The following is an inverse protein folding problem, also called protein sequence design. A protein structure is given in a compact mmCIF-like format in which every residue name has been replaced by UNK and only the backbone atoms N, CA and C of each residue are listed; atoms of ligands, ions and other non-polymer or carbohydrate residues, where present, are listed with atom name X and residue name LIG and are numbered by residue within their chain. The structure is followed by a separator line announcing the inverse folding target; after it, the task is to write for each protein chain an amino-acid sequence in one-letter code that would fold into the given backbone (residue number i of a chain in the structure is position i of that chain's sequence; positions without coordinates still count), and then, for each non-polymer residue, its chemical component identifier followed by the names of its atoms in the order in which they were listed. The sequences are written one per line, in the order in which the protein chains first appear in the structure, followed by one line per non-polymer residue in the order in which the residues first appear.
data_IF_385134949947
#
_entry.id   IF_385134949947
#
_cell.length_a   1.000
_cell.length_b   1.000
_cell.length_c   1.000
_cell.angle_alpha   90.00
_cell.angle_beta   90.00
_cell.angle_gamma   90.00
#
_symmetry.space_group_name_H-M   'P 1'
#
loop_
_entity.id
_entity.type
_entity.pdbx_description
1 polymer ?
2 non-polymer ?
3 water ?
#
# COMPACT_ATOMS: atom_id res chain seq x y z
N UNK A 2 -2.91 -1.34 -27.41
CA UNK A 2 -4.04 -1.26 -26.48
C UNK A 2 -3.60 -1.50 -25.04
N UNK A 3 -3.81 -0.50 -24.17
CA UNK A 3 -3.51 -0.60 -22.74
C UNK A 3 -2.05 -0.98 -22.50
N UNK A 4 -1.16 -0.40 -23.28
CA UNK A 4 0.25 -0.67 -23.13
C UNK A 4 0.82 0.23 -22.04
N UNK A 5 1.50 -0.32 -21.03
CA UNK A 5 2.05 0.52 -19.97
C UNK A 5 3.31 1.27 -20.37
N UNK A 6 3.43 2.51 -19.90
CA UNK A 6 4.60 3.35 -20.13
C UNK A 6 5.08 3.93 -18.81
N UNK A 7 6.38 4.26 -18.72
CA UNK A 7 6.93 4.72 -17.43
C UNK A 7 6.21 5.89 -16.79
N UNK A 8 5.50 6.71 -17.57
CA UNK A 8 4.74 7.80 -16.96
C UNK A 8 3.59 7.27 -16.11
N UNK A 9 3.19 6.01 -16.30
CA UNK A 9 2.14 5.40 -15.49
C UNK A 9 2.59 5.11 -14.05
N UNK A 10 3.88 5.17 -13.75
CA UNK A 10 4.43 5.03 -12.40
C UNK A 10 4.24 3.63 -11.81
N UNK A 11 4.27 2.60 -12.65
CA UNK A 11 4.11 1.22 -12.21
C UNK A 11 5.44 0.70 -11.65
N UNK A 12 5.47 0.27 -10.38
CA UNK A 12 6.69 -0.27 -9.82
C UNK A 12 6.43 -1.65 -9.20
N UNK A 13 7.53 -2.38 -8.95
CA UNK A 13 7.51 -3.78 -8.56
C UNK A 13 8.66 -4.02 -7.59
N UNK A 14 8.42 -4.87 -6.59
CA UNK A 14 9.49 -5.25 -5.71
C UNK A 14 10.38 -6.31 -6.34
N UNK A 15 11.65 -6.33 -5.92
CA UNK A 15 12.52 -7.42 -6.34
C UNK A 15 11.95 -8.76 -5.91
N UNK A 16 11.31 -8.81 -4.75
CA UNK A 16 10.71 -10.01 -4.16
C UNK A 16 9.44 -10.47 -4.87
N UNK A 17 8.83 -9.65 -5.72
CA UNK A 17 7.61 -10.05 -6.42
C UNK A 17 7.93 -10.99 -7.57
N UNK A 18 8.45 -10.45 -8.68
CA UNK A 18 8.80 -11.31 -9.81
C UNK A 18 9.94 -12.25 -9.46
N UNK A 19 10.67 -11.98 -8.39
CA UNK A 19 11.71 -12.88 -7.93
C UNK A 19 11.31 -13.86 -6.86
N UNK A 20 10.01 -14.03 -6.60
CA UNK A 20 9.56 -15.07 -5.68
C UNK A 20 9.82 -16.44 -6.27
N UNK A 21 10.54 -17.28 -5.53
CA UNK A 21 10.95 -18.59 -6.03
C UNK A 21 9.90 -19.67 -5.83
N UNK A 22 8.82 -19.36 -5.11
CA UNK A 22 7.70 -20.27 -4.99
C UNK A 22 7.62 -21.09 -3.72
N UNK A 23 8.45 -20.83 -2.72
CA UNK A 23 8.31 -21.54 -1.45
C UNK A 23 7.11 -20.97 -0.70
N UNK A 24 6.18 -21.84 -0.31
CA UNK A 24 5.07 -21.41 0.54
C UNK A 24 5.11 -22.27 1.80
N UNK A 25 4.21 -22.11 2.78
CA UNK A 25 4.32 -22.93 4.00
C UNK A 25 4.34 -24.42 3.75
N UNK A 26 3.81 -24.88 2.62
CA UNK A 26 3.67 -26.32 2.37
C UNK A 26 4.50 -26.80 1.20
N UNK A 27 5.38 -25.99 0.64
CA UNK A 27 5.97 -26.32 -0.64
C UNK A 27 7.37 -25.77 -0.79
N UNK A 28 8.12 -26.43 -1.66
CA UNK A 28 9.46 -25.99 -2.00
C UNK A 28 9.42 -25.11 -3.24
N UNK A 29 10.54 -24.43 -3.48
CA UNK A 29 10.64 -23.49 -4.58
C UNK A 29 10.39 -24.18 -5.91
N UNK A 30 9.62 -23.53 -6.78
CA UNK A 30 9.33 -24.03 -8.11
C UNK A 30 10.06 -23.26 -9.20
N UNK A 31 10.89 -22.30 -8.82
CA UNK A 31 11.65 -21.46 -9.75
C UNK A 31 13.01 -21.14 -9.15
N UNK A 32 14.01 -21.05 -10.02
CA UNK A 32 15.36 -20.65 -9.63
C UNK A 32 15.40 -19.16 -9.31
N UNK A 33 16.37 -18.77 -8.48
CA UNK A 33 16.48 -17.37 -8.10
C UNK A 33 16.80 -16.49 -9.32
N UNK A 34 16.38 -15.23 -9.24
CA UNK A 34 16.60 -14.26 -10.29
C UNK A 34 17.76 -13.33 -9.91
N UNK A 35 18.51 -12.90 -10.92
CA UNK A 35 19.47 -11.84 -10.70
C UNK A 35 18.70 -10.52 -10.60
N UNK A 36 18.82 -9.76 -9.49
CA UNK A 36 18.22 -8.42 -9.44
C UNK A 36 18.42 -7.63 -10.72
N UNK A 37 19.60 -7.78 -11.33
CA UNK A 37 19.90 -7.02 -12.53
C UNK A 37 18.99 -7.47 -13.68
N UNK A 38 18.74 -8.78 -13.80
CA UNK A 38 17.84 -9.24 -14.84
C UNK A 38 16.42 -8.73 -14.60
N UNK A 39 15.96 -8.76 -13.36
CA UNK A 39 14.66 -8.19 -13.03
C UNK A 39 14.54 -6.75 -13.51
N UNK A 40 15.55 -5.93 -13.21
CA UNK A 40 15.51 -4.52 -13.61
C UNK A 40 15.29 -4.40 -15.11
N UNK A 41 16.06 -5.16 -15.89
CA UNK A 41 16.01 -5.03 -17.34
C UNK A 41 14.72 -5.61 -17.91
N UNK A 42 14.24 -6.72 -17.36
CA UNK A 42 13.02 -7.30 -17.91
C UNK A 42 11.82 -6.44 -17.56
N UNK A 43 11.80 -5.87 -16.36
CA UNK A 43 10.71 -4.97 -15.98
C UNK A 43 10.72 -3.71 -16.80
N UNK A 44 11.90 -3.12 -17.05
CA UNK A 44 11.99 -1.97 -17.94
C UNK A 44 11.46 -2.30 -19.33
N UNK A 45 11.74 -3.51 -19.83
CA UNK A 45 11.19 -3.90 -21.12
C UNK A 45 9.67 -3.95 -21.10
N UNK A 46 9.07 -4.30 -19.95
CA UNK A 46 7.62 -4.39 -19.85
C UNK A 46 6.92 -3.04 -19.77
N UNK A 47 7.65 -1.98 -19.41
CA UNK A 47 7.05 -0.68 -19.25
C UNK A 47 6.99 -0.21 -17.82
N UNK A 48 7.72 -0.84 -16.91
CA UNK A 48 7.71 -0.41 -15.53
C UNK A 48 8.41 0.93 -15.41
N UNK A 49 8.06 1.66 -14.34
CA UNK A 49 8.70 2.92 -13.98
C UNK A 49 9.81 2.71 -12.96
N UNK A 50 9.71 1.70 -12.11
CA UNK A 50 10.80 1.47 -11.18
C UNK A 50 10.68 0.14 -10.46
N UNK A 51 11.68 -0.11 -9.62
CA UNK A 51 11.73 -1.27 -8.74
C UNK A 51 11.87 -0.80 -7.30
N UNK A 52 11.48 -1.69 -6.38
CA UNK A 52 11.71 -1.51 -4.97
C UNK A 52 12.42 -2.77 -4.46
N UNK A 53 12.98 -2.69 -3.26
CA UNK A 53 13.75 -3.80 -2.71
C UNK A 53 13.70 -3.76 -1.19
N UNK A 54 13.88 -4.93 -0.57
CA UNK A 54 14.39 -5.07 0.78
C UNK A 54 15.90 -5.09 0.74
N UNK A 55 16.53 -4.76 1.87
CA UNK A 55 17.99 -4.88 1.93
C UNK A 55 18.44 -6.26 1.46
N UNK A 56 17.84 -7.32 2.01
CA UNK A 56 18.27 -8.68 1.70
C UNK A 56 17.77 -9.22 0.36
N UNK A 57 16.91 -8.50 -0.39
CA UNK A 57 16.67 -8.89 -1.78
C UNK A 57 17.86 -8.54 -2.68
N UNK A 58 18.64 -7.54 -2.27
CA UNK A 58 19.72 -6.99 -3.07
C UNK A 58 21.09 -7.45 -2.59
N UNK A 59 21.30 -7.48 -1.28
CA UNK A 59 22.57 -7.85 -0.68
C UNK A 59 22.34 -9.10 0.16
N UNK A 60 22.94 -10.23 -0.19
CA UNK A 60 22.72 -11.45 0.60
C UNK A 60 23.10 -11.24 2.06
N UNK A 61 22.23 -11.69 2.95
CA UNK A 61 22.42 -11.45 4.37
C UNK A 61 23.79 -11.95 4.80
N UNK A 62 24.56 -11.08 5.43
CA UNK A 62 25.89 -11.43 5.88
C UNK A 62 27.00 -11.12 4.90
N UNK A 63 26.79 -10.18 3.98
CA UNK A 63 27.82 -9.81 3.02
C UNK A 63 28.76 -8.78 3.61
N UNK A 64 30.05 -9.07 3.57
CA UNK A 64 31.06 -8.06 3.86
C UNK A 64 30.88 -6.88 2.92
N UNK A 65 31.45 -5.73 3.31
CA UNK A 65 31.24 -4.51 2.55
C UNK A 65 31.68 -4.66 1.10
N UNK A 66 32.73 -5.42 0.85
CA UNK A 66 33.20 -5.60 -0.53
C UNK A 66 32.10 -6.22 -1.40
N UNK A 67 31.57 -7.37 -0.99
CA UNK A 67 30.47 -7.98 -1.73
C UNK A 67 29.30 -7.01 -1.83
N UNK A 68 28.87 -6.50 -0.68
CA UNK A 68 27.78 -5.53 -0.64
C UNK A 68 27.99 -4.41 -1.63
N UNK A 69 29.19 -3.80 -1.60
CA UNK A 69 29.45 -2.75 -2.56
C UNK A 69 29.30 -3.27 -3.98
N UNK A 70 29.79 -4.49 -4.24
CA UNK A 70 29.71 -5.01 -5.59
C UNK A 70 28.26 -5.28 -6.00
N UNK A 71 27.45 -5.84 -5.10
CA UNK A 71 26.03 -6.02 -5.40
C UNK A 71 25.34 -4.69 -5.70
N UNK A 72 25.74 -3.63 -5.02
CA UNK A 72 25.09 -2.34 -5.24
C UNK A 72 25.56 -1.74 -6.57
N UNK A 73 26.86 -1.81 -6.86
CA UNK A 73 27.38 -1.32 -8.14
C UNK A 73 26.68 -1.98 -9.32
N UNK A 74 26.44 -3.30 -9.24
CA UNK A 74 25.71 -3.99 -10.31
C UNK A 74 24.30 -3.43 -10.45
N UNK A 75 23.57 -3.35 -9.33
CA UNK A 75 22.20 -2.85 -9.36
C UNK A 75 22.17 -1.40 -9.84
N UNK A 76 23.06 -0.57 -9.30
CA UNK A 76 23.21 0.82 -9.77
C UNK A 76 23.44 0.87 -11.27
N UNK A 77 24.34 0.04 -11.78
CA UNK A 77 24.61 0.01 -13.22
C UNK A 77 23.33 -0.25 -14.02
N UNK A 78 22.57 -1.27 -13.64
CA UNK A 78 21.39 -1.64 -14.43
C UNK A 78 20.35 -0.51 -14.43
N UNK A 79 20.15 0.14 -13.29
CA UNK A 79 19.22 1.26 -13.24
C UNK A 79 19.67 2.37 -14.19
N UNK A 80 20.96 2.69 -14.17
CA UNK A 80 21.52 3.68 -15.10
C UNK A 80 21.20 3.33 -16.55
N UNK A 81 21.35 2.05 -16.93
CA UNK A 81 21.20 1.65 -18.33
C UNK A 81 19.74 1.73 -18.79
N UNK A 82 18.79 1.62 -17.87
CA UNK A 82 17.37 1.59 -18.20
C UNK A 82 16.64 2.87 -17.84
N UNK A 83 17.20 3.67 -16.94
CA UNK A 83 16.47 4.79 -16.40
C UNK A 83 15.42 4.39 -15.40
N UNK A 84 15.61 3.24 -14.75
CA UNK A 84 14.64 2.76 -13.78
C UNK A 84 14.81 3.47 -12.45
N UNK A 85 13.69 3.87 -11.87
CA UNK A 85 13.70 4.58 -10.60
C UNK A 85 13.61 3.58 -9.46
N UNK A 86 14.09 4.00 -8.30
CA UNK A 86 13.83 3.28 -7.06
C UNK A 86 13.06 4.22 -6.16
N UNK A 87 11.72 4.21 -6.19
CA UNK A 87 10.96 5.18 -5.41
C UNK A 87 10.82 4.79 -3.94
N UNK A 88 10.97 3.52 -3.62
CA UNK A 88 10.72 3.05 -2.26
C UNK A 88 11.66 1.91 -1.96
N UNK A 89 12.10 1.82 -0.71
CA UNK A 89 12.84 0.69 -0.21
C UNK A 89 12.27 0.30 1.16
N UNK A 90 12.77 -0.80 1.71
CA UNK A 90 12.26 -1.36 2.95
C UNK A 90 13.34 -2.27 3.51
N UNK A 91 13.18 -2.66 4.77
CA UNK A 91 14.12 -3.57 5.44
C UNK A 91 13.45 -4.93 5.62
N UNK A 92 14.22 -6.00 5.45
CA UNK A 92 13.74 -7.33 5.81
C UNK A 92 14.02 -7.52 7.29
N UNK A 93 12.98 -7.38 8.11
CA UNK A 93 13.06 -7.68 9.53
C UNK A 93 12.21 -8.89 9.90
N UNK A 94 12.07 -9.85 8.99
CA UNK A 94 11.12 -10.94 9.24
C UNK A 94 11.62 -12.33 8.85
N UNK A 95 12.50 -12.47 7.85
CA UNK A 95 12.93 -13.80 7.44
C UNK A 95 13.82 -14.45 8.50
N UNK A 96 14.86 -13.74 8.92
CA UNK A 96 15.91 -14.36 9.72
C UNK A 96 15.38 -14.76 11.09
N UNK A 97 15.77 -15.94 11.59
CA UNK A 97 15.20 -16.43 12.84
C UNK A 97 15.35 -15.48 13.99
N UNK A 98 16.36 -14.60 13.97
CA UNK A 98 16.53 -13.64 15.06
C UNK A 98 15.28 -12.79 15.23
N UNK A 99 14.53 -12.55 14.16
CA UNK A 99 13.37 -11.68 14.20
C UNK A 99 12.08 -12.45 14.50
N UNK A 100 12.18 -13.64 15.11
CA UNK A 100 11.02 -14.50 15.20
C UNK A 100 9.94 -13.93 16.11
N UNK A 101 10.29 -13.03 17.02
CA UNK A 101 9.31 -12.36 17.88
C UNK A 101 9.15 -10.88 17.55
N UNK A 102 9.65 -10.42 16.40
CA UNK A 102 9.55 -9.03 16.04
C UNK A 102 10.91 -8.43 15.75
N UNK A 103 10.87 -7.24 15.16
CA UNK A 103 12.05 -6.42 15.04
C UNK A 103 12.06 -5.31 16.07
N UNK A 104 11.28 -4.26 15.82
CA UNK A 104 11.22 -3.10 16.69
C UNK A 104 10.50 -3.37 18.00
N UNK A 105 9.70 -4.44 18.06
CA UNK A 105 8.96 -4.76 19.27
C UNK A 105 9.29 -6.16 19.78
N UNK A 106 10.39 -6.75 19.30
CA UNK A 106 10.90 -7.98 19.88
C UNK A 106 11.05 -7.81 21.38
N UNK A 107 10.59 -8.82 22.13
CA UNK A 107 10.75 -8.76 23.59
C UNK A 107 12.21 -8.59 23.98
N UNK A 108 13.13 -9.08 23.16
CA UNK A 108 14.55 -9.01 23.48
C UNK A 108 15.12 -7.67 23.04
N UNK A 109 15.63 -6.92 24.01
CA UNK A 109 16.11 -5.57 23.77
C UNK A 109 17.22 -5.52 22.73
N UNK A 110 18.14 -6.49 22.75
CA UNK A 110 19.23 -6.39 21.79
C UNK A 110 18.76 -6.62 20.36
N UNK A 111 17.77 -7.50 20.17
CA UNK A 111 17.18 -7.67 18.83
C UNK A 111 16.59 -6.35 18.35
N UNK A 112 15.93 -5.61 19.25
CA UNK A 112 15.35 -4.32 18.88
C UNK A 112 16.43 -3.35 18.39
N UNK A 113 17.53 -3.25 19.15
CA UNK A 113 18.62 -2.36 18.73
C UNK A 113 19.25 -2.84 17.42
N UNK A 114 19.37 -4.16 17.24
CA UNK A 114 19.85 -4.67 15.97
C UNK A 114 18.93 -4.29 14.81
N UNK A 115 17.61 -4.42 15.00
CA UNK A 115 16.65 -4.07 13.96
C UNK A 115 16.78 -2.61 13.53
N UNK A 116 17.03 -1.73 14.49
CA UNK A 116 17.19 -0.32 14.15
C UNK A 116 18.49 -0.07 13.40
N UNK A 117 19.58 -0.68 13.85
CA UNK A 117 20.83 -0.55 13.10
C UNK A 117 20.69 -1.12 11.70
N UNK A 118 19.98 -2.25 11.56
CA UNK A 118 19.83 -2.85 10.24
C UNK A 118 19.01 -1.95 9.32
N UNK A 119 18.02 -1.27 9.86
CA UNK A 119 17.19 -0.37 9.08
C UNK A 119 17.91 0.93 8.75
N UNK A 120 18.65 1.48 9.71
CA UNK A 120 19.38 2.73 9.45
C UNK A 120 20.38 2.53 8.32
N UNK A 121 21.05 1.38 8.30
CA UNK A 121 22.00 1.10 7.22
C UNK A 121 21.33 1.11 5.86
N UNK A 122 20.08 0.65 5.77
CA UNK A 122 19.40 0.58 4.48
C UNK A 122 18.71 1.89 4.13
N UNK A 123 18.48 2.77 5.10
CA UNK A 123 17.97 4.09 4.79
C UNK A 123 19.00 4.88 3.99
N UNK A 124 20.26 4.86 4.45
CA UNK A 124 21.35 5.48 3.69
C UNK A 124 21.38 5.01 2.26
N UNK A 125 21.19 3.70 2.05
CA UNK A 125 21.24 3.16 0.70
C UNK A 125 19.98 3.55 -0.09
N UNK A 126 18.82 3.49 0.56
CA UNK A 126 17.59 3.93 -0.09
C UNK A 126 17.70 5.36 -0.60
N UNK A 127 18.15 6.28 0.25
CA UNK A 127 18.26 7.67 -0.16
C UNK A 127 19.26 7.83 -1.30
N UNK A 128 20.42 7.17 -1.19
CA UNK A 128 21.44 7.28 -2.24
C UNK A 128 20.90 6.81 -3.57
N UNK A 129 20.09 5.75 -3.55
CA UNK A 129 19.47 5.20 -4.76
C UNK A 129 18.29 6.03 -5.25
N UNK A 130 17.79 6.96 -4.45
CA UNK A 130 16.74 7.85 -4.89
C UNK A 130 15.34 7.59 -4.33
N UNK A 131 15.23 6.92 -3.18
CA UNK A 131 13.93 6.56 -2.63
C UNK A 131 13.24 7.76 -1.99
N UNK A 132 11.99 7.99 -2.39
CA UNK A 132 11.17 8.98 -1.70
C UNK A 132 10.54 8.43 -0.43
N UNK A 133 10.20 7.15 -0.41
CA UNK A 133 9.48 6.54 0.71
C UNK A 133 10.30 5.38 1.26
N UNK A 134 10.31 5.26 2.58
CA UNK A 134 10.87 4.09 3.25
C UNK A 134 9.72 3.40 3.99
N UNK A 135 9.51 2.11 3.70
CA UNK A 135 8.36 1.36 4.21
C UNK A 135 8.75 0.52 5.41
N UNK A 136 7.90 0.55 6.43
CA UNK A 136 7.98 -0.35 7.57
C UNK A 136 6.82 -1.33 7.47
N UNK A 137 7.13 -2.60 7.24
CA UNK A 137 6.18 -3.70 7.41
C UNK A 137 6.56 -4.44 8.69
N UNK A 138 5.75 -4.30 9.72
CA UNK A 138 6.03 -5.01 10.95
C UNK A 138 5.37 -6.37 10.99
N UNK A 139 5.73 -7.24 10.04
CA UNK A 139 5.12 -8.56 9.94
C UNK A 139 5.36 -9.46 11.14
N UNK A 140 6.43 -9.24 11.90
CA UNK A 140 6.71 -10.07 13.07
C UNK A 140 6.35 -9.38 14.37
N UNK A 141 5.80 -8.19 14.33
CA UNK A 141 5.41 -7.45 15.53
C UNK A 141 4.00 -7.90 15.85
N UNK A 142 3.88 -8.74 16.86
CA UNK A 142 2.59 -9.31 17.21
C UNK A 142 2.77 -10.49 18.13
N UNK A 143 1.78 -11.37 18.13
CA UNK A 143 1.73 -12.46 19.09
C UNK A 143 0.84 -13.55 18.53
N UNK A 144 0.99 -14.77 19.05
CA UNK A 144 0.01 -15.84 18.83
C UNK A 144 -0.87 -16.08 20.03
N UNK A 145 -0.58 -15.46 21.16
CA UNK A 145 -1.29 -15.72 22.39
C UNK A 145 -1.27 -14.44 23.23
N UNK A 146 -2.22 -14.34 24.15
CA UNK A 146 -2.51 -13.04 24.73
C UNK A 146 -1.48 -12.54 25.72
N UNK A 147 -0.79 -13.44 26.40
CA UNK A 147 0.19 -13.06 27.40
C UNK A 147 1.56 -12.79 26.85
N UNK A 148 1.81 -13.19 25.61
CA UNK A 148 3.16 -13.10 25.06
C UNK A 148 3.59 -11.66 24.77
N UNK A 149 2.66 -10.71 24.73
CA UNK A 149 3.02 -9.34 24.34
C UNK A 149 2.13 -8.37 25.08
N UNK A 150 2.74 -7.48 25.86
CA UNK A 150 2.01 -6.36 26.46
C UNK A 150 1.89 -5.30 25.40
N UNK A 151 0.68 -5.12 24.86
CA UNK A 151 0.57 -4.32 23.65
C UNK A 151 0.89 -2.84 23.91
N UNK A 152 0.56 -2.33 25.10
CA UNK A 152 0.90 -0.95 25.40
C UNK A 152 2.42 -0.74 25.47
N UNK A 153 3.16 -1.69 26.05
CA UNK A 153 4.62 -1.59 26.03
C UNK A 153 5.15 -1.74 24.61
N UNK A 154 4.61 -2.68 23.85
CA UNK A 154 5.03 -2.84 22.46
C UNK A 154 4.84 -1.55 21.65
N UNK A 155 3.73 -0.84 21.87
CA UNK A 155 3.54 0.41 21.14
C UNK A 155 4.49 1.50 21.63
N UNK A 156 4.90 1.45 22.89
CA UNK A 156 5.99 2.31 23.37
C UNK A 156 7.26 2.08 22.56
N UNK A 157 7.66 0.80 22.41
CA UNK A 157 8.86 0.46 21.63
C UNK A 157 8.69 0.80 20.15
N UNK A 158 7.52 0.52 19.58
CA UNK A 158 7.28 0.89 18.19
C UNK A 158 7.39 2.40 18.02
N UNK A 159 6.75 3.17 18.90
CA UNK A 159 6.91 4.62 18.86
C UNK A 159 8.37 5.02 19.06
N UNK A 160 9.09 4.35 19.97
CA UNK A 160 10.46 4.76 20.21
C UNK A 160 11.35 4.51 18.99
N UNK A 161 11.11 3.39 18.30
CA UNK A 161 11.88 3.09 17.10
C UNK A 161 11.60 4.09 15.98
N UNK A 162 10.33 4.38 15.73
CA UNK A 162 10.00 5.32 14.66
C UNK A 162 10.42 6.74 15.00
N UNK A 163 10.42 7.09 16.29
CA UNK A 163 10.94 8.40 16.69
C UNK A 163 12.44 8.50 16.43
N UNK A 164 13.20 7.43 16.72
CA UNK A 164 14.64 7.43 16.44
C UNK A 164 14.91 7.50 14.94
N UNK A 165 14.18 6.74 14.13
CA UNK A 165 14.40 6.83 12.69
C UNK A 165 14.05 8.22 12.16
N UNK A 166 13.03 8.85 12.72
CA UNK A 166 12.73 10.21 12.33
C UNK A 166 13.79 11.18 12.79
N UNK A 167 14.40 10.92 13.94
CA UNK A 167 15.52 11.75 14.34
C UNK A 167 16.75 11.49 13.47
N UNK A 168 16.90 10.26 12.97
CA UNK A 168 18.04 9.95 12.10
C UNK A 168 17.93 10.69 10.77
N UNK A 169 16.80 10.56 10.06
CA UNK A 169 16.71 11.23 8.77
C UNK A 169 16.70 12.76 8.93
N UNK A 170 16.25 13.26 10.09
CA UNK A 170 16.29 14.71 10.34
C UNK A 170 17.74 15.21 10.49
N UNK A 171 18.57 14.46 11.21
CA UNK A 171 19.95 14.88 11.40
C UNK A 171 20.79 14.70 10.14
N UNK A 172 20.46 13.72 9.29
CA UNK A 172 21.24 13.54 8.07
C UNK A 172 20.86 14.52 6.97
N UNK A 173 19.71 15.18 7.08
CA UNK A 173 19.25 16.08 6.04
C UNK A 173 18.48 15.41 4.93
N UNK A 174 17.97 14.20 5.14
CA UNK A 174 17.32 13.43 4.09
C UNK A 174 15.89 13.89 3.84
N UNK A 175 15.48 13.80 2.56
CA UNK A 175 14.11 14.10 2.15
C UNK A 175 13.14 12.94 2.35
N UNK A 176 13.64 11.73 2.61
CA UNK A 176 12.82 10.54 2.64
C UNK A 176 11.78 10.60 3.77
N UNK A 177 10.61 10.04 3.50
CA UNK A 177 9.52 9.91 4.47
C UNK A 177 9.20 8.43 4.68
N UNK A 178 8.54 8.13 5.80
CA UNK A 178 8.25 6.76 6.18
C UNK A 178 6.78 6.41 5.91
N UNK A 179 6.54 5.17 5.49
CA UNK A 179 5.18 4.66 5.33
C UNK A 179 5.07 3.31 6.03
N UNK A 180 4.14 3.21 6.97
CA UNK A 180 3.78 1.93 7.57
C UNK A 180 2.89 1.16 6.61
N UNK A 181 3.22 -0.11 6.35
CA UNK A 181 2.35 -1.00 5.58
C UNK A 181 1.57 -1.88 6.54
N UNK A 182 0.28 -1.63 6.76
CA UNK A 182 -0.47 -2.43 7.75
C UNK A 182 -0.83 -3.82 7.25
N UNK A 183 -0.92 -4.74 8.19
CA UNK A 183 -1.35 -6.11 7.89
C UNK A 183 -2.04 -6.63 9.15
N UNK A 184 -3.25 -7.24 9.03
CA UNK A 184 -3.98 -7.66 10.24
C UNK A 184 -3.40 -8.91 10.88
N UNK A 185 -2.91 -9.84 10.07
CA UNK A 185 -2.35 -11.07 10.60
C UNK A 185 -1.47 -11.71 9.54
N UNK A 186 -0.74 -12.76 9.94
CA UNK A 186 0.13 -13.62 9.12
C UNK A 186 1.38 -12.85 8.75
N UNK A 187 2.57 -13.26 9.23
CA UNK A 187 2.89 -14.56 9.86
C UNK A 187 2.57 -14.63 11.35
N UNK A 188 2.32 -13.52 12.06
CA UNK A 188 1.87 -13.60 13.44
C UNK A 188 0.35 -13.74 13.50
N UNK A 189 -0.14 -14.33 14.59
CA UNK A 189 -1.57 -14.58 14.71
C UNK A 189 -2.41 -13.31 14.76
N UNK A 190 -1.88 -12.26 15.40
CA UNK A 190 -2.39 -10.89 15.27
C UNK A 190 -1.20 -9.95 15.19
N UNK A 191 -1.22 -9.06 14.22
CA UNK A 191 -0.11 -8.15 13.99
C UNK A 191 -0.50 -6.80 14.57
N UNK A 192 0.45 -6.11 15.20
CA UNK A 192 0.19 -4.76 15.67
C UNK A 192 -0.01 -3.79 14.51
N UNK A 193 -0.79 -2.74 14.76
CA UNK A 193 -1.20 -1.78 13.74
C UNK A 193 -1.84 -2.54 12.58
N UNK A 194 -2.95 -3.24 12.83
CA UNK A 194 -3.43 -4.22 11.85
C UNK A 194 -4.13 -3.64 10.63
N UNK A 195 -4.56 -2.38 10.65
CA UNK A 195 -5.26 -1.81 9.50
C UNK A 195 -4.75 -0.41 9.25
N UNK A 196 -5.09 0.12 8.06
CA UNK A 196 -4.82 1.52 7.75
C UNK A 196 -5.17 2.41 8.94
N UNK A 197 -6.35 2.18 9.52
CA UNK A 197 -6.80 3.08 10.58
C UNK A 197 -5.88 3.06 11.79
N UNK A 198 -5.52 1.86 12.25
CA UNK A 198 -4.66 1.75 13.42
C UNK A 198 -3.31 2.38 13.16
N UNK A 199 -2.81 2.25 11.94
CA UNK A 199 -1.54 2.90 11.64
C UNK A 199 -1.69 4.42 11.60
N UNK A 200 -2.76 4.93 10.98
CA UNK A 200 -2.96 6.38 11.00
C UNK A 200 -3.08 6.91 12.43
N UNK A 201 -3.82 6.21 13.31
CA UNK A 201 -3.89 6.65 14.69
C UNK A 201 -2.51 6.65 15.35
N UNK A 202 -1.72 5.62 15.08
CA UNK A 202 -0.41 5.50 15.69
C UNK A 202 0.49 6.66 15.28
N UNK A 203 0.42 7.08 14.02
CA UNK A 203 1.30 8.13 13.54
C UNK A 203 1.07 9.45 14.27
N UNK A 204 -0.19 9.75 14.58
CA UNK A 204 -0.50 10.97 15.31
C UNK A 204 0.19 11.04 16.68
N UNK A 205 0.59 9.91 17.26
CA UNK A 205 1.29 9.95 18.54
C UNK A 205 2.82 10.05 18.38
N UNK A 206 3.33 10.01 17.16
CA UNK A 206 4.77 10.11 16.95
C UNK A 206 5.24 11.55 17.19
N UNK A 207 6.56 11.73 17.28
CA UNK A 207 7.08 13.04 17.66
C UNK A 207 7.07 14.01 16.48
N UNK A 208 7.30 13.49 15.27
CA UNK A 208 7.25 14.27 14.03
C UNK A 208 6.22 13.61 13.11
N UNK A 209 4.93 13.76 13.41
CA UNK A 209 3.92 13.02 12.65
C UNK A 209 4.00 13.22 11.15
N UNK A 210 4.52 14.37 10.70
CA UNK A 210 4.49 14.72 9.28
C UNK A 210 5.48 13.88 8.46
N UNK A 211 6.44 13.25 9.10
CA UNK A 211 7.38 12.38 8.41
C UNK A 211 6.81 11.01 8.08
N UNK A 212 5.58 10.70 8.51
CA UNK A 212 5.07 9.33 8.46
C UNK A 212 3.72 9.28 7.79
N UNK A 213 3.55 8.30 6.91
CA UNK A 213 2.28 8.02 6.25
C UNK A 213 1.97 6.54 6.22
N UNK A 214 1.00 6.15 5.43
CA UNK A 214 0.67 4.74 5.32
C UNK A 214 1.05 4.29 3.92
N UNK A 215 1.40 3.01 3.81
CA UNK A 215 1.53 2.27 2.55
C UNK A 215 0.53 1.12 2.59
N UNK A 216 -0.73 1.37 2.23
CA UNK A 216 -1.75 0.33 2.33
C UNK A 216 -1.65 -0.67 1.19
N UNK A 217 -2.02 -1.90 1.48
CA UNK A 217 -2.06 -2.96 0.48
C UNK A 217 -3.47 -3.45 0.30
N UNK A 218 -3.89 -3.64 -0.95
CA UNK A 218 -5.25 -4.08 -1.26
C UNK A 218 -5.63 -5.29 -0.41
N UNK A 219 -4.77 -6.32 -0.43
CA UNK A 219 -5.13 -7.60 0.14
C UNK A 219 -5.16 -7.62 1.66
N UNK A 220 -4.34 -6.77 2.29
CA UNK A 220 -4.28 -6.73 3.75
C UNK A 220 -5.55 -6.17 4.37
N UNK A 221 -6.12 -5.13 3.79
CA UNK A 221 -7.36 -4.62 4.35
C UNK A 221 -8.51 -5.58 4.07
N UNK A 222 -8.49 -6.21 2.90
CA UNK A 222 -9.50 -7.22 2.58
C UNK A 222 -9.35 -8.49 3.42
N UNK A 223 -8.18 -8.75 4.01
CA UNK A 223 -8.03 -9.86 4.95
C UNK A 223 -8.75 -9.60 6.27
N UNK A 224 -9.11 -8.36 6.54
CA UNK A 224 -9.99 -7.98 7.62
C UNK A 224 -11.42 -7.79 7.15
N UNK A 225 -11.70 -8.03 5.88
CA UNK A 225 -13.03 -7.82 5.36
C UNK A 225 -13.41 -6.37 5.16
N UNK A 226 -12.46 -5.44 5.23
CA UNK A 226 -12.73 -4.02 5.13
C UNK A 226 -12.72 -3.58 3.67
N UNK A 227 -13.28 -2.39 3.44
CA UNK A 227 -13.43 -1.84 2.11
C UNK A 227 -12.16 -1.04 1.79
N UNK A 228 -11.32 -1.59 0.90
CA UNK A 228 -10.05 -0.91 0.63
C UNK A 228 -10.22 0.48 0.03
N UNK A 229 -11.15 0.73 -0.90
CA UNK A 229 -11.35 2.12 -1.34
C UNK A 229 -11.72 3.09 -0.21
N UNK A 230 -12.56 2.67 0.74
CA UNK A 230 -12.90 3.57 1.85
C UNK A 230 -11.67 3.92 2.69
N UNK A 231 -10.85 2.91 3.00
CA UNK A 231 -9.70 3.15 3.84
C UNK A 231 -8.68 4.01 3.13
N UNK A 232 -8.52 3.81 1.83
CA UNK A 232 -7.68 4.70 1.04
C UNK A 232 -8.24 6.11 1.05
N UNK A 233 -9.55 6.23 0.94
CA UNK A 233 -10.13 7.56 1.00
C UNK A 233 -9.82 8.22 2.33
N UNK A 234 -9.79 7.45 3.42
CA UNK A 234 -9.49 8.06 4.71
C UNK A 234 -8.01 8.39 4.83
N UNK A 235 -7.12 7.57 4.27
CA UNK A 235 -5.71 7.97 4.22
C UNK A 235 -5.53 9.26 3.43
N UNK A 236 -6.13 9.34 2.23
CA UNK A 236 -6.11 10.56 1.42
C UNK A 236 -6.67 11.75 2.19
N UNK A 237 -7.82 11.55 2.85
CA UNK A 237 -8.42 12.60 3.65
C UNK A 237 -7.43 13.12 4.68
N UNK A 238 -6.75 12.22 5.38
CA UNK A 238 -5.78 12.61 6.39
C UNK A 238 -4.49 13.15 5.79
N UNK A 239 -4.33 13.07 4.47
CA UNK A 239 -3.10 13.53 3.85
C UNK A 239 -1.93 12.59 4.04
N UNK A 240 -2.15 11.29 4.07
CA UNK A 240 -1.09 10.36 4.45
C UNK A 240 -0.87 9.25 3.42
N UNK A 241 -1.39 9.39 2.21
CA UNK A 241 -1.22 8.28 1.26
C UNK A 241 0.15 8.47 0.62
N UNK A 242 1.19 8.00 1.31
CA UNK A 242 2.54 8.21 0.83
C UNK A 242 2.92 7.25 -0.28
N UNK A 243 2.19 6.15 -0.40
CA UNK A 243 2.56 5.02 -1.23
C UNK A 243 1.34 4.10 -1.22
N UNK A 244 1.35 3.09 -2.08
CA UNK A 244 0.24 2.13 -2.09
C UNK A 244 0.71 0.84 -2.75
N UNK A 245 0.24 -0.30 -2.22
CA UNK A 245 0.56 -1.62 -2.74
C UNK A 245 -0.69 -2.19 -3.39
N UNK A 246 -0.58 -2.58 -4.65
CA UNK A 246 -1.73 -3.05 -5.40
C UNK A 246 -1.58 -4.53 -5.66
N UNK A 247 -2.67 -5.26 -5.50
CA UNK A 247 -2.69 -6.69 -5.76
C UNK A 247 -4.12 -7.17 -5.57
N UNK A 248 -4.30 -8.49 -5.60
CA UNK A 248 -5.62 -9.08 -5.53
C UNK A 248 -5.71 -10.03 -4.35
N UNK A 249 -6.92 -10.18 -3.84
CA UNK A 249 -7.16 -11.01 -2.66
C UNK A 249 -8.60 -11.49 -2.73
N UNK A 250 -8.83 -12.79 -2.53
CA UNK A 250 -10.19 -13.33 -2.56
C UNK A 250 -10.75 -13.45 -1.15
N UNK A 251 -10.87 -12.31 -0.48
CA UNK A 251 -11.53 -12.27 0.80
C UNK A 251 -10.68 -12.59 2.01
N UNK A 252 -11.30 -13.15 3.04
CA UNK A 252 -10.65 -13.33 4.33
C UNK A 252 -10.08 -14.74 4.36
N UNK A 253 -8.75 -14.79 4.35
CA UNK A 253 -7.99 -16.02 4.22
C UNK A 253 -6.53 -15.60 4.20
N UNK A 254 -5.63 -16.55 3.96
CA UNK A 254 -4.22 -16.20 3.91
C UNK A 254 -3.99 -15.12 2.85
N UNK A 255 -2.90 -14.36 3.04
CA UNK A 255 -2.42 -13.35 2.11
C UNK A 255 -2.06 -13.94 0.76
N UNK A 256 -2.85 -13.67 -0.28
CA UNK A 256 -2.66 -14.33 -1.57
C UNK A 256 -1.68 -13.61 -2.48
N UNK A 257 -1.61 -12.28 -2.40
CA UNK A 257 -0.78 -11.47 -3.31
C UNK A 257 -1.06 -11.81 -4.77
N UNK A 258 -2.34 -11.99 -5.10
CA UNK A 258 -2.66 -12.20 -6.51
C UNK A 258 -2.33 -10.92 -7.29
N UNK A 259 -2.29 -11.05 -8.61
CA UNK A 259 -2.00 -9.85 -9.40
C UNK A 259 -3.18 -8.90 -9.32
N UNK A 260 -2.91 -7.63 -9.62
CA UNK A 260 -3.91 -6.61 -9.40
C UNK A 260 -5.03 -6.76 -10.43
N UNK A 261 -6.27 -6.58 -9.98
CA UNK A 261 -7.44 -6.85 -10.77
C UNK A 261 -8.08 -8.19 -10.49
N UNK A 262 -7.32 -9.16 -10.01
CA UNK A 262 -7.91 -10.39 -9.53
C UNK A 262 -8.41 -10.18 -8.09
N UNK A 263 -9.07 -11.19 -7.54
CA UNK A 263 -9.71 -10.98 -6.27
C UNK A 263 -11.01 -10.23 -6.42
N UNK A 264 -11.08 -9.01 -5.91
CA UNK A 264 -12.30 -8.21 -5.90
C UNK A 264 -12.24 -7.23 -7.06
N UNK A 265 -12.85 -7.62 -8.19
CA UNK A 265 -12.75 -6.78 -9.39
C UNK A 265 -13.42 -5.43 -9.21
N UNK A 266 -14.59 -5.37 -8.56
CA UNK A 266 -15.25 -4.06 -8.46
C UNK A 266 -14.50 -3.12 -7.54
N UNK A 267 -13.94 -3.64 -6.44
CA UNK A 267 -13.17 -2.82 -5.53
C UNK A 267 -11.91 -2.28 -6.20
N UNK A 268 -11.30 -3.08 -7.08
CA UNK A 268 -10.18 -2.57 -7.88
C UNK A 268 -10.62 -1.43 -8.76
N UNK A 269 -11.81 -1.54 -9.36
CA UNK A 269 -12.35 -0.43 -10.15
C UNK A 269 -12.53 0.82 -9.30
N UNK A 270 -13.26 0.71 -8.18
CA UNK A 270 -13.45 1.89 -7.35
C UNK A 270 -12.13 2.43 -6.81
N UNK A 271 -11.16 1.54 -6.56
CA UNK A 271 -9.85 2.04 -6.13
C UNK A 271 -9.22 2.92 -7.20
N UNK A 272 -9.16 2.41 -8.44
CA UNK A 272 -8.59 3.22 -9.51
C UNK A 272 -9.39 4.51 -9.72
N UNK A 273 -10.72 4.43 -9.64
CA UNK A 273 -11.53 5.64 -9.76
C UNK A 273 -11.14 6.66 -8.72
N UNK A 274 -10.95 6.22 -7.48
CA UNK A 274 -10.52 7.12 -6.42
C UNK A 274 -9.11 7.65 -6.67
N UNK A 275 -8.14 6.77 -6.92
CA UNK A 275 -6.76 7.25 -7.06
C UNK A 275 -6.65 8.29 -8.15
N UNK A 276 -7.40 8.09 -9.24
CA UNK A 276 -7.34 8.99 -10.38
C UNK A 276 -8.16 10.23 -10.13
N UNK A 277 -9.38 10.08 -9.60
CA UNK A 277 -10.15 11.28 -9.25
C UNK A 277 -9.39 12.15 -8.26
N UNK A 278 -8.91 11.57 -7.15
CA UNK A 278 -8.18 12.32 -6.14
C UNK A 278 -6.84 12.86 -6.62
N UNK A 279 -6.31 12.43 -7.76
CA UNK A 279 -5.03 12.95 -8.20
C UNK A 279 -3.83 12.40 -7.45
N UNK A 280 -3.91 11.17 -6.94
CA UNK A 280 -2.73 10.54 -6.35
C UNK A 280 -1.61 10.52 -7.39
N UNK A 281 -0.42 10.96 -6.98
CA UNK A 281 0.69 11.03 -7.93
C UNK A 281 1.89 10.19 -7.48
N UNK A 282 1.74 9.31 -6.51
CA UNK A 282 2.82 8.45 -6.09
C UNK A 282 2.90 7.18 -6.91
N UNK A 283 3.77 6.26 -6.51
CA UNK A 283 3.94 5.01 -7.26
C UNK A 283 2.70 4.12 -7.22
N UNK A 284 2.45 3.46 -8.35
CA UNK A 284 1.46 2.38 -8.42
C UNK A 284 2.26 1.10 -8.23
N UNK A 285 2.50 0.74 -6.99
CA UNK A 285 3.40 -0.34 -6.67
C UNK A 285 2.63 -1.66 -6.57
N UNK A 286 3.13 -2.70 -7.26
CA UNK A 286 2.50 -4.01 -7.25
C UNK A 286 3.26 -4.95 -6.32
N UNK A 287 2.67 -5.25 -5.17
CA UNK A 287 3.23 -6.19 -4.21
C UNK A 287 2.49 -7.52 -4.31
N UNK A 288 2.73 -8.20 -5.41
CA UNK A 288 2.05 -9.44 -5.78
C UNK A 288 3.04 -10.59 -5.85
N UNK A 289 2.52 -11.80 -6.02
CA UNK A 289 3.35 -13.00 -6.13
C UNK A 289 2.89 -13.82 -7.32
N UNK A 290 3.69 -13.96 -8.37
CA UNK A 290 3.32 -14.86 -9.46
C UNK A 290 3.17 -16.26 -8.91
N UNK A 291 2.02 -16.89 -9.09
CA UNK A 291 1.76 -18.17 -8.44
C UNK A 291 2.87 -19.17 -8.74
N UNK A 292 3.17 -20.04 -7.77
CA UNK A 292 4.26 -20.98 -7.97
C UNK A 292 3.96 -21.99 -9.06
N UNK A 293 2.75 -21.97 -9.63
CA UNK A 293 2.42 -22.83 -10.76
C UNK A 293 3.06 -22.36 -12.05
N UNK A 294 3.71 -21.21 -12.06
CA UNK A 294 4.17 -20.57 -13.28
C UNK A 294 5.66 -20.80 -13.49
N UNK A 295 6.08 -20.75 -14.76
CA UNK A 295 7.50 -20.65 -15.08
C UNK A 295 7.86 -19.17 -15.23
N UNK A 296 9.09 -18.88 -15.66
CA UNK A 296 9.47 -17.47 -15.73
C UNK A 296 8.71 -16.74 -16.81
N UNK A 297 8.28 -17.45 -17.85
CA UNK A 297 7.39 -16.82 -18.82
C UNK A 297 6.06 -16.41 -18.18
N UNK A 298 5.55 -17.22 -17.25
CA UNK A 298 4.33 -16.84 -16.58
C UNK A 298 4.55 -15.73 -15.58
N UNK A 299 5.75 -15.62 -15.02
CA UNK A 299 6.09 -14.55 -14.10
C UNK A 299 5.96 -13.19 -14.78
N UNK A 300 6.47 -13.06 -16.02
CA UNK A 300 6.42 -11.77 -16.69
C UNK A 300 5.03 -11.49 -17.23
N UNK A 301 4.33 -12.53 -17.68
CA UNK A 301 2.93 -12.34 -18.06
C UNK A 301 2.10 -11.88 -16.87
N UNK A 302 2.42 -12.38 -15.68
CA UNK A 302 1.75 -11.92 -14.48
C UNK A 302 2.02 -10.45 -14.24
N UNK A 303 3.29 -10.05 -14.30
CA UNK A 303 3.66 -8.65 -14.08
C UNK A 303 3.00 -7.74 -15.09
N UNK A 304 2.86 -8.20 -16.33
CA UNK A 304 2.23 -7.37 -17.34
C UNK A 304 0.73 -7.25 -17.08
N UNK A 305 0.10 -8.36 -16.68
CA UNK A 305 -1.31 -8.30 -16.33
C UNK A 305 -1.60 -7.26 -15.27
N UNK A 306 -0.77 -7.19 -14.22
CA UNK A 306 -0.91 -6.15 -13.21
C UNK A 306 -1.07 -4.77 -13.84
N UNK A 307 -0.12 -4.38 -14.68
CA UNK A 307 -0.17 -3.05 -15.27
C UNK A 307 -1.36 -2.95 -16.21
N UNK A 308 -1.62 -4.00 -16.98
CA UNK A 308 -2.71 -3.97 -17.93
C UNK A 308 -4.06 -3.79 -17.24
N UNK A 309 -4.28 -4.51 -16.13
CA UNK A 309 -5.57 -4.37 -15.47
C UNK A 309 -5.74 -2.98 -14.87
N UNK A 310 -4.66 -2.39 -14.35
CA UNK A 310 -4.76 -0.99 -13.93
C UNK A 310 -5.20 -0.10 -15.07
N UNK A 311 -4.62 -0.29 -16.26
CA UNK A 311 -4.91 0.66 -17.33
C UNK A 311 -6.32 0.49 -17.91
N UNK A 312 -6.85 -0.76 -17.90
CA UNK A 312 -8.23 -0.96 -18.34
C UNK A 312 -9.20 -0.32 -17.35
N UNK A 313 -9.00 -0.59 -16.05
CA UNK A 313 -9.83 0.04 -15.03
C UNK A 313 -9.73 1.55 -15.09
N UNK A 314 -8.52 2.08 -15.27
CA UNK A 314 -8.34 3.51 -15.44
C UNK A 314 -9.17 4.04 -16.59
N UNK A 315 -9.23 3.28 -17.69
CA UNK A 315 -10.03 3.71 -18.83
C UNK A 315 -11.52 3.66 -18.51
N UNK A 316 -11.98 2.59 -17.85
CA UNK A 316 -13.40 2.47 -17.55
C UNK A 316 -13.85 3.48 -16.51
N UNK A 317 -13.01 3.73 -15.48
CA UNK A 317 -13.40 4.72 -14.47
C UNK A 317 -13.49 6.12 -15.07
N UNK A 318 -12.60 6.44 -16.01
CA UNK A 318 -12.64 7.76 -16.62
C UNK A 318 -13.90 7.94 -17.46
N UNK A 319 -14.29 6.91 -18.21
CA UNK A 319 -15.50 6.99 -19.01
C UNK A 319 -16.75 7.05 -18.14
N UNK A 320 -16.74 6.35 -17.01
CA UNK A 320 -17.79 6.49 -16.00
C UNK A 320 -17.96 7.94 -15.58
N UNK A 321 -16.89 8.56 -15.08
CA UNK A 321 -16.99 9.94 -14.62
C UNK A 321 -17.36 10.89 -15.76
N UNK A 322 -16.84 10.65 -16.98
CA UNK A 322 -17.10 11.55 -18.10
C UNK A 322 -18.53 11.45 -18.63
N UNK A 323 -19.26 10.40 -18.30
CA UNK A 323 -20.54 10.10 -18.93
C UNK A 323 -21.62 11.02 -18.37
N UNK A 324 -22.30 11.81 -19.23
CA UNK A 324 -23.35 12.72 -18.71
C UNK A 324 -24.49 11.99 -18.02
N UNK A 325 -24.79 10.77 -18.43
CA UNK A 325 -25.79 9.96 -17.72
C UNK A 325 -25.34 9.65 -16.30
N UNK A 326 -24.04 9.41 -16.12
CA UNK A 326 -23.47 9.23 -14.78
C UNK A 326 -23.56 10.54 -14.00
N UNK A 327 -23.15 11.62 -14.64
CA UNK A 327 -23.29 12.93 -14.02
C UNK A 327 -24.70 13.20 -13.53
N UNK A 328 -25.72 12.87 -14.32
CA UNK A 328 -27.11 13.07 -13.92
C UNK A 328 -27.50 12.12 -12.79
N UNK A 329 -27.05 10.87 -12.85
CA UNK A 329 -27.37 9.91 -11.80
C UNK A 329 -26.73 10.31 -10.48
N UNK A 330 -25.52 10.87 -10.52
CA UNK A 330 -24.87 11.33 -9.30
C UNK A 330 -25.67 12.43 -8.63
N UNK A 331 -26.23 13.34 -9.44
CA UNK A 331 -27.05 14.41 -8.91
C UNK A 331 -28.39 13.89 -8.40
N UNK A 332 -28.99 12.91 -9.09
CA UNK A 332 -30.18 12.25 -8.55
C UNK A 332 -29.93 11.58 -7.21
N UNK A 333 -28.71 11.12 -6.96
CA UNK A 333 -28.37 10.50 -5.68
C UNK A 333 -27.70 11.48 -4.73
N UNK A 334 -27.66 12.76 -5.09
CA UNK A 334 -27.27 13.87 -4.21
C UNK A 334 -25.83 13.73 -3.72
N UNK A 335 -24.94 13.21 -4.56
CA UNK A 335 -23.52 13.27 -4.21
C UNK A 335 -23.04 14.71 -4.18
N UNK A 336 -23.69 15.56 -4.96
CA UNK A 336 -23.49 17.00 -4.90
C UNK A 336 -23.82 17.55 -3.51
N UNK A 337 -25.02 17.27 -3.02
CA UNK A 337 -25.39 17.76 -1.69
C UNK A 337 -24.41 17.27 -0.62
N UNK A 338 -23.81 16.08 -0.82
CA UNK A 338 -22.91 15.53 0.19
C UNK A 338 -21.66 16.37 0.37
N UNK A 339 -21.26 17.10 -0.66
CA UNK A 339 -20.12 18.00 -0.62
C UNK A 339 -20.45 19.39 -0.08
N UNK A 340 -21.72 19.63 0.30
CA UNK A 340 -22.18 20.92 0.83
C UNK A 340 -22.02 20.95 2.35
N UNK A 341 -21.41 21.98 2.92
CA UNK A 341 -21.38 22.10 4.38
C UNK A 341 -22.74 21.88 4.99
N UNK A 342 -22.79 21.06 6.04
CA UNK A 342 -24.04 20.80 6.74
C UNK A 342 -24.60 22.04 7.38
N UNK A 343 -23.75 22.88 7.95
CA UNK A 343 -24.23 24.02 8.71
C UNK A 343 -23.17 25.11 8.67
N UNK A 344 -22.87 25.60 7.47
CA UNK A 344 -21.98 26.75 7.35
C UNK A 344 -22.58 27.98 7.99
N UNK A 345 -23.89 27.99 8.24
CA UNK A 345 -24.51 29.11 8.92
C UNK A 345 -24.18 29.16 10.41
N UNK A 346 -23.65 28.09 10.99
CA UNK A 346 -23.16 28.08 12.35
C UNK A 346 -24.11 27.39 13.31
N UNK A 347 -23.57 27.03 14.48
CA UNK A 347 -24.36 26.32 15.49
C UNK A 347 -25.62 27.08 15.86
N UNK A 348 -25.48 28.37 16.20
CA UNK A 348 -26.63 29.12 16.67
C UNK A 348 -27.70 29.22 15.58
N UNK A 349 -27.31 29.50 14.35
CA UNK A 349 -28.27 29.43 13.25
C UNK A 349 -28.94 28.07 13.21
N UNK A 350 -28.15 26.99 13.25
CA UNK A 350 -28.73 25.65 13.22
C UNK A 350 -29.73 25.47 14.36
N UNK A 351 -29.36 25.88 15.57
CA UNK A 351 -30.20 25.66 16.75
C UNK A 351 -31.54 26.38 16.64
N UNK A 352 -31.60 27.51 15.97
CA UNK A 352 -32.83 28.30 15.83
C UNK A 352 -33.57 28.01 14.53
N UNK A 353 -33.03 27.17 13.65
CA UNK A 353 -33.74 26.77 12.44
C UNK A 353 -34.88 25.83 12.82
N UNK A 354 -36.12 26.27 12.58
CA UNK A 354 -37.25 25.40 12.87
C UNK A 354 -37.47 24.36 11.77
N UNK A 355 -37.07 24.67 10.53
CA UNK A 355 -37.15 23.72 9.43
C UNK A 355 -36.16 22.58 9.55
N UNK A 356 -35.23 22.63 10.51
CA UNK A 356 -34.30 21.56 10.78
C UNK A 356 -34.76 20.67 11.91
N UNK A 357 -35.93 20.92 12.47
CA UNK A 357 -36.37 20.04 13.55
C UNK A 357 -37.88 20.12 13.80
N UNK A 358 -38.32 21.21 14.42
CA UNK A 358 -39.74 21.33 14.79
C UNK A 358 -40.65 21.24 13.57
N UNK A 359 -40.19 21.75 12.43
CA UNK A 359 -40.96 21.79 11.20
C UNK A 359 -40.32 20.96 10.08
N UNK A 360 -39.50 19.99 10.44
CA UNK A 360 -38.91 19.12 9.45
C UNK A 360 -39.93 18.08 9.01
N UNK A 361 -40.17 17.98 7.71
CA UNK A 361 -41.07 16.92 7.22
C UNK A 361 -40.25 15.64 7.13
N UNK A 362 -40.24 14.91 8.24
CA UNK A 362 -39.43 13.71 8.34
C UNK A 362 -39.92 12.63 7.39
N UNK A 363 -41.17 12.72 6.94
CA UNK A 363 -41.73 11.66 6.11
C UNK A 363 -41.63 11.96 4.63
N UNK A 364 -41.68 13.23 4.23
CA UNK A 364 -41.33 13.56 2.86
C UNK A 364 -39.87 13.25 2.58
N UNK A 365 -39.01 13.51 3.57
CA UNK A 365 -37.60 13.19 3.43
C UNK A 365 -37.38 11.68 3.41
N UNK A 366 -38.12 10.94 4.25
CA UNK A 366 -37.96 9.50 4.28
C UNK A 366 -38.36 8.88 2.95
N UNK A 367 -39.25 9.52 2.20
CA UNK A 367 -39.85 8.94 1.00
C UNK A 367 -39.03 9.18 -0.25
N UNK A 368 -37.96 9.96 -0.18
CA UNK A 368 -37.15 10.25 -1.37
C UNK A 368 -36.14 9.13 -1.55
N UNK A 369 -36.31 8.37 -2.63
CA UNK A 369 -35.39 7.28 -2.89
C UNK A 369 -34.02 7.80 -3.25
N UNK A 370 -33.00 7.05 -2.83
CA UNK A 370 -31.62 7.49 -3.06
C UNK A 370 -31.12 7.23 -4.46
N UNK A 371 -31.78 6.36 -5.23
CA UNK A 371 -31.42 6.08 -6.61
C UNK A 371 -29.98 5.55 -6.73
N UNK A 372 -29.54 4.78 -5.72
CA UNK A 372 -28.20 4.19 -5.75
C UNK A 372 -28.10 3.02 -6.72
N UNK A 373 -29.20 2.27 -6.93
CA UNK A 373 -29.16 1.13 -7.84
C UNK A 373 -28.89 1.56 -9.28
N UNK A 374 -29.58 2.58 -9.75
CA UNK A 374 -29.37 3.02 -11.12
C UNK A 374 -27.96 3.52 -11.31
N UNK A 375 -27.45 4.26 -10.31
CA UNK A 375 -26.07 4.71 -10.35
C UNK A 375 -25.11 3.52 -10.43
N UNK A 376 -25.33 2.50 -9.60
CA UNK A 376 -24.37 1.41 -9.55
C UNK A 376 -24.43 0.57 -10.83
N UNK A 377 -25.63 0.36 -11.38
CA UNK A 377 -25.70 -0.36 -12.65
C UNK A 377 -25.02 0.43 -13.77
N UNK A 378 -25.00 1.76 -13.69
CA UNK A 378 -24.21 2.52 -14.65
C UNK A 378 -22.71 2.27 -14.47
N UNK A 379 -22.26 2.15 -13.22
CA UNK A 379 -20.85 1.85 -12.97
C UNK A 379 -20.51 0.45 -13.45
N UNK A 380 -21.41 -0.50 -13.23
CA UNK A 380 -21.24 -1.84 -13.76
C UNK A 380 -21.16 -1.83 -15.29
N UNK A 381 -22.05 -1.08 -15.95
CA UNK A 381 -22.03 -1.07 -17.42
C UNK A 381 -20.70 -0.56 -17.96
N UNK A 382 -20.16 0.52 -17.38
CA UNK A 382 -18.89 1.06 -17.82
C UNK A 382 -17.73 0.11 -17.54
N UNK A 383 -17.71 -0.49 -16.36
CA UNK A 383 -16.68 -1.48 -16.05
C UNK A 383 -16.69 -2.61 -17.09
N UNK A 384 -17.84 -3.18 -17.37
CA UNK A 384 -17.90 -4.29 -18.33
C UNK A 384 -17.88 -3.83 -19.78
N UNK A 385 -17.93 -2.53 -20.05
CA UNK A 385 -17.95 -2.05 -21.42
C UNK A 385 -19.29 -2.17 -22.12
N UNK A 386 -20.38 -2.22 -21.38
CA UNK A 386 -21.70 -2.38 -21.98
C UNK A 386 -22.33 -1.02 -22.26
X LIG B 1 0.55 -9.33 0.97
#
# INVERSE_FOLDING_TARGET
MNYQPTPEDRFTFGLWTVGWQGRDPFGDATRRALDPVESVRRLAELGAHGVTFHDDDLIPFGSSDSEREEHVKRFRQALDDTGMKVPMATTNLFTHPVFKDGGFTANDRDVRRYALRKTIRNIDLAVELGAETYVAWGGREGAESGGAKDVRDALDRMKEAFDLLGEYVTSQGYDIRFAIEPKPNEPRGDILLPTVGHALAFIERLERPELYGVNPEVGHEQMAGLNFPHGIAQALWAGKLFHIDLNGQNGIKYDQDLRFGAGDLRAAFWLVDLLESAGYSGPRHFDFKPPRTEDFDGVWASAAGCMRNYLILKERAAAFRADPEVQEALRASRLDELARPTAADGLQALLDDRSAFEEFDVDAAAARGMAFERLDQLAMDHLLGARG
MN MN
#
